data_IF_611053884820
#
_entry.id   IF_611053884820
#
_cell.length_a   1.000
_cell.length_b   1.000
_cell.length_c   1.000
_cell.angle_alpha   90.00
_cell.angle_beta   90.00
_cell.angle_gamma   90.00
#
_symmetry.space_group_name_H-M   'P 1'
#
loop_
_entity.id
_entity.type
_entity.pdbx_description
1 polymer ?
#
# COMPACT_ATOMS: atom_id res chain seq x y z
N UNK A 1 33.02 2.72 -3.72
CA UNK A 1 31.47 2.73 -3.09
C UNK A 1 31.55 2.11 -1.70
N UNK A 2 30.85 2.73 -0.71
CA UNK A 2 30.93 2.32 0.71
C UNK A 2 29.54 1.28 1.01
N UNK A 3 30.27 0.23 2.39
CA UNK A 3 29.58 -0.86 2.18
C UNK A 3 28.49 -0.73 3.77
N UNK A 4 27.85 -0.77 3.74
CA UNK A 4 27.13 -0.66 5.07
C UNK A 4 26.53 -2.17 6.09
N UNK A 5 27.23 -2.47 6.95
CA UNK A 5 26.76 -3.56 7.51
C UNK A 5 25.04 -3.49 8.07
N UNK A 6 24.61 -4.55 7.66
CA UNK A 6 22.94 -4.98 7.65
C UNK A 6 22.73 -5.40 9.36
N UNK A 7 22.71 -4.44 9.51
CA UNK A 7 21.94 -4.90 11.54
C UNK A 7 20.83 -5.60 11.71
N UNK A 8 20.01 -5.93 12.79
CA UNK A 8 19.19 -6.53 12.81
C UNK A 8 18.17 -5.51 12.80
N UNK A 9 17.84 -3.93 12.88
CA UNK A 9 17.47 -2.74 13.21
C UNK A 9 17.37 -2.70 11.99
N UNK A 10 18.47 -2.35 10.70
CA UNK A 10 17.73 -2.03 9.50
C UNK A 10 17.12 -3.44 8.34
N UNK A 11 17.43 -4.62 9.12
CA UNK A 11 16.61 -5.62 8.23
C UNK A 11 15.11 -5.80 9.02
N UNK A 12 15.16 -4.89 9.90
CA UNK A 12 13.62 -5.17 10.80
C UNK A 12 12.47 -3.82 10.04
N UNK A 13 13.74 -2.85 9.60
CA UNK A 13 13.26 -1.67 9.24
C UNK A 13 12.44 -2.26 7.54
N UNK A 14 13.24 -2.77 6.86
CA UNK A 14 13.00 -3.05 5.86
C UNK A 14 12.42 -3.94 5.51
N UNK A 15 11.83 -5.17 6.60
CA UNK A 15 10.52 -6.01 6.44
C UNK A 15 9.37 -5.14 7.15
N UNK A 16 9.78 -4.33 7.88
CA UNK A 16 8.25 -3.93 8.34
C UNK A 16 7.79 -2.84 7.43
N UNK A 17 8.64 -2.12 6.82
CA UNK A 17 8.35 -1.27 5.06
C UNK A 17 7.81 -1.82 3.99
N UNK A 18 8.40 -3.16 4.13
CA UNK A 18 7.43 -4.56 2.73
C UNK A 18 6.24 -5.06 3.97
N UNK A 19 5.83 -5.16 4.63
CA UNK A 19 5.01 -5.56 5.40
C UNK A 19 3.93 -4.05 5.20
N UNK A 20 4.15 -2.96 5.64
CA UNK A 20 3.32 -1.58 5.56
C UNK A 20 3.33 -1.05 3.78
N UNK A 21 3.75 -1.59 3.06
CA UNK A 21 3.50 -1.16 1.58
C UNK A 21 3.00 -3.01 0.97
N UNK A 22 3.27 -3.46 1.48
CA UNK A 22 2.28 -5.12 0.76
C UNK A 22 2.98 -4.78 0.11
N UNK A 23 4.39 -4.61 -0.71
CA UNK A 23 5.04 -4.91 -1.47
C UNK A 23 6.41 -5.33 -1.42
N UNK A 24 6.79 -6.71 -2.82
CA UNK A 24 7.93 -7.10 -2.90
C UNK A 24 9.18 -6.57 -3.65
N UNK A 25 10.40 -7.04 -2.88
CA UNK A 25 11.23 -6.37 -3.91
C UNK A 25 11.35 -5.62 -5.44
N UNK A 26 11.27 -6.85 -6.14
CA UNK A 26 10.12 -6.84 -7.56
C UNK A 26 9.65 -5.77 -7.66
N UNK A 27 8.56 -5.86 -7.26
CA UNK A 27 7.06 -4.53 -7.52
C UNK A 27 7.40 -3.55 -7.30
N UNK A 28 8.44 -3.39 -5.95
CA UNK A 28 9.30 -1.97 -5.53
C UNK A 28 10.23 -1.47 -6.44
N UNK A 29 10.87 -2.10 -7.05
CA UNK A 29 12.02 -1.85 -8.27
C UNK A 29 11.20 -1.63 -9.77
N UNK A 30 10.43 -2.55 -9.99
CA UNK A 30 9.26 -1.99 -11.46
C UNK A 30 8.42 -0.88 -11.32
N UNK A 31 8.08 -0.48 -9.78
CA UNK A 31 7.81 0.99 -10.11
C UNK A 31 8.49 2.22 -9.34
N UNK A 32 10.07 1.80 -9.45
CA UNK A 32 10.94 3.17 -8.93
C UNK A 32 11.09 3.20 -10.29
N UNK A 33 11.51 4.58 -10.30
CA UNK A 33 12.66 5.31 -11.37
C UNK A 33 14.14 5.19 -10.66
N UNK A 34 15.09 5.70 -11.60
CA UNK A 34 16.49 5.55 -11.38
C UNK A 34 16.93 4.66 -10.61
N UNK A 35 16.53 3.18 -11.04
CA UNK A 35 17.26 1.92 -9.77
C UNK A 35 18.82 2.21 -10.17
N UNK A 36 19.66 1.92 -9.34
CA UNK A 36 20.99 1.95 -9.58
C UNK A 36 21.64 0.88 -9.53
N UNK A 37 22.65 1.24 -10.67
CA UNK A 37 23.34 -0.14 -11.76
C UNK A 37 23.50 -1.36 -10.94
N UNK A 38 22.86 -2.27 -10.68
CA UNK A 38 23.51 -3.51 -10.36
C UNK A 38 22.81 -3.92 -9.37
N UNK A 39 21.66 -3.03 -8.90
CA UNK A 39 20.86 -3.31 -7.83
C UNK A 39 19.55 -4.34 -8.73
N UNK A 40 19.00 -4.94 -8.24
CA UNK A 40 17.97 -6.38 -8.62
C UNK A 40 16.94 -6.82 -7.20
N UNK A 41 15.80 -7.76 -7.49
CA UNK A 41 15.30 -7.56 -6.17
C UNK A 41 15.98 -8.89 -5.64
N UNK A 42 16.77 -9.77 -6.87
CA UNK A 42 17.58 -10.87 -5.83
C UNK A 42 18.79 -10.56 -4.39
N UNK A 43 19.29 -9.41 -5.05
CA UNK A 43 20.27 -8.23 -3.69
C UNK A 43 19.05 -8.77 -2.74
N UNK A 44 17.88 -7.86 -3.08
CA UNK A 44 16.98 -7.63 -1.84
C UNK A 44 16.74 -8.56 -1.12
N UNK A 45 16.39 -9.54 -1.76
CA UNK A 45 15.70 -11.10 -1.03
C UNK A 45 17.13 -11.47 -0.29
N UNK A 46 18.31 -10.96 -0.58
CA UNK A 46 19.12 -11.97 0.14
C UNK A 46 19.59 -11.10 1.16
N UNK A 47 19.11 -9.92 1.28
CA UNK A 47 19.07 -9.03 2.87
C UNK A 47 17.99 -9.63 3.46
N UNK A 48 16.93 -9.24 3.09
CA UNK A 48 15.94 -9.86 3.66
C UNK A 48 15.94 -11.35 4.64
N UNK A 49 16.42 -12.23 3.91
CA UNK A 49 16.62 -13.64 4.08
C UNK A 49 17.61 -13.56 5.00
N UNK A 50 19.04 -12.50 5.08
CA UNK A 50 20.13 -12.12 6.07
C UNK A 50 21.23 -13.34 5.86
N UNK A 51 21.21 -13.33 4.33
CA UNK A 51 21.90 -14.00 3.63
C UNK A 51 23.40 -13.49 3.38
N UNK A 52 23.55 -12.34 3.26
CA UNK A 52 24.59 -11.45 3.57
C UNK A 52 24.41 -10.03 4.66
N UNK A 53 25.57 -9.86 4.89
CA UNK A 53 26.09 -9.29 5.88
C UNK A 53 25.83 -7.87 5.73
N UNK A 54 26.21 -7.78 4.46
CA UNK A 54 26.58 -6.15 3.84
C UNK A 54 25.93 -5.76 2.81
N UNK A 55 25.30 -4.57 2.90
CA UNK A 55 24.86 -3.80 1.84
C UNK A 55 25.76 -2.76 1.08
N UNK A 56 25.34 -2.61 -0.44
CA UNK A 56 26.14 -0.93 -0.76
C UNK A 56 25.26 0.08 -0.36
N UNK A 57 25.78 0.91 -0.10
CA UNK A 57 25.40 1.99 0.68
C UNK A 57 24.04 2.83 -0.32
N UNK A 58 24.45 3.08 -1.43
CA UNK A 58 23.73 3.57 -2.23
C UNK A 58 22.61 2.69 -2.80
N UNK A 59 22.29 1.54 -2.39
CA UNK A 59 21.53 0.87 -3.23
C UNK A 59 20.41 0.67 -1.67
N UNK A 60 21.20 0.49 -0.57
CA UNK A 60 20.34 0.08 0.50
C UNK A 60 19.57 1.55 0.76
N UNK A 61 20.16 2.57 0.39
CA UNK A 61 19.72 3.90 0.65
C UNK A 61 18.55 4.38 -0.55
N UNK A 62 18.43 3.91 -1.42
CA UNK A 62 17.70 3.78 -2.59
C UNK A 62 16.48 2.77 -1.88
N UNK A 63 16.46 1.82 -1.47
CA UNK A 63 15.95 0.72 -1.00
C UNK A 63 14.55 1.15 0.05
N UNK A 64 15.31 2.47 0.90
CA UNK A 64 14.80 2.32 2.14
C UNK A 64 13.79 3.67 1.59
N UNK A 65 14.61 4.52 0.98
CA UNK A 65 14.00 5.48 0.09
C UNK A 65 12.68 5.29 -0.56
N UNK A 66 13.13 4.36 -1.78
CA UNK A 66 11.96 3.96 -2.40
C UNK A 66 10.61 2.88 -1.81
N UNK A 67 10.82 2.76 -0.70
CA UNK A 67 9.64 1.89 0.13
C UNK A 67 9.09 3.09 1.08
N UNK A 68 9.97 4.03 1.65
CA UNK A 68 9.15 4.95 2.22
C UNK A 68 8.04 6.15 1.86
N UNK A 69 8.50 5.91 0.18
CA UNK A 69 7.62 6.69 -0.66
C UNK A 69 6.41 6.19 -0.97
N UNK A 70 6.15 4.78 -0.90
CA UNK A 70 4.97 3.87 -0.94
C UNK A 70 3.70 4.19 0.01
N UNK A 71 2.77 4.83 -0.28
CA UNK A 71 1.63 4.89 1.06
C UNK A 71 1.27 3.20 1.46
N UNK A 72 1.46 3.50 2.98
CA UNK A 72 0.91 2.52 3.50
C UNK A 72 -0.37 1.59 3.36
N UNK A 73 -0.51 0.22 3.27
CA UNK A 73 -1.87 -0.22 2.98
C UNK A 73 -2.35 -0.32 4.63
N UNK A 74 -3.32 -0.44 4.59
CA UNK A 74 -4.06 -0.73 6.17
C UNK A 74 -4.98 -2.14 5.96
N UNK A 75 -4.86 -2.94 6.79
CA UNK A 75 -5.81 -4.05 6.62
C UNK A 75 -7.51 -3.79 6.92
N UNK A 76 -8.14 -4.23 6.15
CA UNK A 76 -9.45 -4.15 5.89
C UNK A 76 -9.92 -4.98 7.20
N UNK A 77 -10.13 -4.80 8.22
CA UNK A 77 -10.75 -5.40 9.36
C UNK A 77 -12.31 -5.83 9.29
N UNK A 78 -12.74 -6.50 9.96
CA UNK A 78 -14.08 -7.32 10.03
C UNK A 78 -14.86 -5.49 10.40
N UNK A 79 -14.14 -4.63 11.40
CA UNK A 79 -14.79 -3.84 12.14
C UNK A 79 -14.70 -2.41 10.54
N UNK A 80 -13.48 -2.67 10.16
CA UNK A 80 -13.66 -1.51 8.87
C UNK A 80 -14.80 -2.23 7.73
N UNK A 81 -14.40 -2.80 7.72
CA UNK A 81 -15.89 -3.12 6.41
C UNK A 81 -17.12 -3.27 6.84
N UNK A 82 -17.75 -3.52 7.88
CA UNK A 82 -18.59 -2.91 8.25
C UNK A 82 -19.32 -1.55 8.66
N UNK A 83 -18.28 -0.71 8.90
CA UNK A 83 -18.16 0.71 8.76
C UNK A 83 -18.38 1.22 7.60
N UNK A 84 -17.88 0.93 6.03
CA UNK A 84 -18.13 0.86 4.90
C UNK A 84 -19.37 0.11 4.33
N UNK A 85 -19.87 -0.12 4.65
CA UNK A 85 -21.24 -1.25 4.88
C UNK A 85 -22.11 -0.46 5.27
N UNK A 86 -21.78 0.11 6.91
CA UNK A 86 -22.99 0.90 6.94
C UNK A 86 -23.24 2.19 6.05
N UNK A 87 -21.96 2.75 6.02
CA UNK A 87 -21.77 4.13 5.52
C UNK A 87 -22.39 3.97 3.84
N UNK A 88 -22.64 3.07 3.13
CA UNK A 88 -23.08 2.53 1.69
C UNK A 88 -24.26 2.39 1.87
N UNK A 89 -25.30 1.99 2.87
CA UNK A 89 -25.83 1.67 3.28
C UNK A 89 -27.20 3.31 4.08
N UNK A 90 -26.39 3.86 4.40
CA UNK A 90 -26.76 4.98 4.83
C UNK A 90 -27.21 6.40 3.43
N UNK A 91 -26.15 6.27 2.87
CA UNK A 91 -26.24 7.06 1.54
C UNK A 91 -26.74 6.72 0.56
N UNK A 92 -27.47 5.32 0.37
CA UNK A 92 -28.10 4.62 -0.26
C UNK A 92 -26.93 3.99 -1.58
N UNK A 93 -25.65 4.48 -1.76
CA UNK A 93 -25.11 4.26 -2.99
C UNK A 93 -24.38 2.87 -2.98
N UNK A 94 -24.47 2.62 -4.16
CA UNK A 94 -23.69 0.92 -4.64
C UNK A 94 -22.32 1.57 -5.01
N UNK A 95 -20.87 0.52 -4.50
CA UNK A 95 -19.77 1.15 -5.06
C UNK A 95 -19.46 1.77 -6.27
N UNK A 96 -20.45 1.47 -7.56
CA UNK A 96 -20.55 2.07 -8.74
C UNK A 96 -20.99 3.72 -8.94
N UNK A 97 -22.19 4.01 -7.90
CA UNK A 97 -22.98 5.19 -7.92
C UNK A 97 -21.90 6.03 -6.90
N UNK A 98 -21.92 5.55 -6.23
CA UNK A 98 -20.61 6.21 -4.98
C UNK A 98 -19.55 6.60 -5.97
N UNK A 99 -18.95 5.57 -6.87
CA UNK A 99 -17.12 6.41 -7.75
C UNK A 99 -18.00 7.39 -8.82
N UNK A 100 -19.42 7.58 -9.38
CA UNK A 100 -19.68 8.44 -9.99
C UNK A 100 -20.01 9.89 -9.43
N UNK A 101 -20.80 9.69 -8.17
CA UNK A 101 -20.53 10.79 -7.31
C UNK A 101 -19.25 11.33 -6.63
N UNK A 102 -18.16 10.70 -6.51
CA UNK A 102 -17.18 11.48 -6.35
C UNK A 102 -16.27 11.35 -7.36
N UNK A 103 -16.99 12.01 -8.35
CA UNK A 103 -15.68 12.45 -9.41
C UNK A 103 -15.61 14.05 -9.25
N UNK A 104 -14.10 13.97 -9.63
CA UNK A 104 -12.88 13.08 -9.64
C UNK A 104 -12.16 12.00 -8.45
N UNK A 105 -12.10 10.96 -9.19
CA UNK A 105 -11.11 9.89 -8.36
C UNK A 105 -10.35 9.29 -8.82
N UNK A 106 -9.22 8.77 -7.71
CA UNK A 106 -7.53 8.48 -8.29
C UNK A 106 -7.90 6.98 -9.38
N UNK A 107 -7.04 7.51 -10.31
CA UNK A 107 -7.05 6.11 -11.22
C UNK A 107 -6.84 4.47 -11.07
N UNK A 108 -6.34 4.67 -9.87
CA UNK A 108 -6.13 3.60 -9.29
C UNK A 108 -7.49 3.12 -8.81
N UNK A 109 -8.31 3.64 -8.21
CA UNK A 109 -9.91 3.03 -7.40
C UNK A 109 -10.58 3.16 -8.76
N UNK A 110 -11.39 1.74 -8.61
CA UNK A 110 -12.52 1.27 -9.50
C UNK A 110 -13.85 0.53 -8.51
N UNK A 111 -15.08 0.55 -9.02
CA UNK A 111 -16.10 0.20 -8.03
C UNK A 111 -15.51 -1.48 -7.73
N UNK A 112 -15.17 -2.09 -8.62
CA UNK A 112 -14.85 -3.44 -8.14
C UNK A 112 -13.80 -3.43 -7.04
N UNK A 113 -12.89 -3.06 -6.84
CA UNK A 113 -11.94 -2.68 -5.85
C UNK A 113 -13.03 -2.09 -4.82
N UNK A 114 -13.69 -1.15 -4.44
CA UNK A 114 -14.94 -1.16 -3.28
C UNK A 114 -15.64 -2.39 -2.92
N UNK A 115 -15.84 -2.59 -4.07
CA UNK A 115 -16.66 -3.99 -3.83
C UNK A 115 -16.21 -5.11 -3.25
N UNK A 116 -14.85 -5.36 -3.73
CA UNK A 116 -14.10 -6.34 -2.84
C UNK A 116 -14.05 -6.19 -1.45
N UNK A 117 -13.44 -4.60 -1.01
CA UNK A 117 -13.34 -4.53 -0.18
C UNK A 117 -14.85 -4.60 1.19
N UNK A 118 -15.36 -4.37 0.69
CA UNK A 118 -16.92 -4.58 1.44
C UNK A 118 -17.40 -6.01 1.41
N UNK A 119 -16.85 -6.81 0.36
CA UNK A 119 -17.13 -8.12 0.28
C UNK A 119 -16.09 -9.33 1.12
N UNK A 120 -15.17 -8.76 1.56
CA UNK A 120 -14.24 -8.97 2.04
C UNK A 120 -12.98 -9.84 1.05
N UNK A 121 -13.25 -10.03 0.13
CA UNK A 121 -12.75 -10.37 -1.16
C UNK A 121 -11.10 -9.70 -1.08
N UNK A 122 -11.04 -8.89 -0.70
CA UNK A 122 -9.65 -8.26 -0.34
C UNK A 122 -9.56 -7.70 0.96
N UNK A 123 -8.30 -8.21 2.01
CA UNK A 123 -8.19 -8.58 3.08
C UNK A 123 -7.27 -6.67 3.55
N UNK A 124 -6.47 -5.91 2.57
CA UNK A 124 -6.10 -4.82 2.70
C UNK A 124 -5.96 -3.55 1.49
N UNK A 125 -6.70 -2.74 2.16
CA UNK A 125 -6.66 -1.76 0.82
C UNK A 125 -5.11 -0.22 1.42
N UNK A 126 -5.05 0.69 0.04
CA UNK A 126 -4.35 1.34 0.28
C UNK A 126 -4.89 2.34 1.19
N UNK A 127 -4.11 2.90 1.87
CA UNK A 127 -4.70 3.60 2.98
C UNK A 127 -4.95 5.35 2.26
N UNK A 128 -4.82 5.34 1.34
CA UNK A 128 -5.22 6.84 0.85
C UNK A 128 -6.52 6.59 0.07
N UNK A 129 -6.78 5.45 -0.53
CA UNK A 129 -7.79 5.01 -1.45
C UNK A 129 -8.99 4.91 -0.34
N UNK A 130 -8.47 4.33 0.54
CA UNK A 130 -9.29 4.02 1.67
C UNK A 130 -10.06 5.18 2.35
N UNK A 131 -9.53 6.11 2.58
CA UNK A 131 -9.52 7.02 3.08
C UNK A 131 -10.26 8.26 1.92
N UNK A 132 -10.35 8.22 0.76
CA UNK A 132 -10.83 9.00 -0.07
C UNK A 132 -12.34 8.45 0.22
N UNK A 133 -12.57 7.02 -0.20
CA UNK A 133 -13.98 6.15 -0.18
C UNK A 133 -14.51 6.71 1.13
N UNK A 134 -14.03 7.05 2.63
CA UNK A 134 -14.62 6.93 3.17
C UNK A 134 -14.90 8.47 3.70
N UNK A 135 -14.47 9.37 3.54
CA UNK A 135 -13.98 10.25 3.58
C UNK A 135 -15.20 11.66 2.55
N UNK A 136 -15.36 10.72 1.19
CA UNK A 136 -16.58 11.21 0.11
C UNK A 136 -17.59 10.78 0.80
N UNK A 137 -17.59 8.94 1.16
CA UNK A 137 -19.17 8.42 1.94
C UNK A 137 -19.49 9.65 3.32
N UNK A 138 -18.63 10.11 4.25
CA UNK A 138 -19.12 10.98 5.13
C UNK A 138 -19.74 12.19 4.82
N UNK A 139 -19.14 12.72 3.52
CA UNK A 139 -19.60 14.12 2.89
C UNK A 139 -21.11 13.90 2.96
N UNK A 140 -21.52 12.82 1.96
CA UNK A 140 -22.97 12.24 1.02
C UNK A 140 -24.08 12.32 2.24
N UNK A 141 -24.98 13.00 1.98
CA UNK A 141 -26.29 12.83 2.89
C UNK A 141 -26.92 11.91 2.70
N UNK A 142 -27.67 11.22 3.84
CA UNK A 142 -28.56 10.20 4.10
C UNK A 142 -29.29 10.19 2.90
N UNK A 143 -29.97 8.51 2.31
CA UNK A 143 -30.47 8.46 1.52
C UNK A 143 -31.98 9.04 2.02
N UNK A 144 -32.57 9.51 1.02
CA UNK A 144 -34.29 9.74 1.73
C UNK A 144 -34.80 8.78 1.63
#
# INVERSE_FOLDING_TARGET
MARVTLTDDIIGELERLKRETGLGPMKLLARSDNVPQGLNSAIINTWLNRKTESARADHLEFVLAAYRAVPPVIPITDELRAQLNEELARTGHTPTSLLNALRPYPKALNAALVSRWSTGRTVSAKGELWRFVMDGLKALPNAK
#
